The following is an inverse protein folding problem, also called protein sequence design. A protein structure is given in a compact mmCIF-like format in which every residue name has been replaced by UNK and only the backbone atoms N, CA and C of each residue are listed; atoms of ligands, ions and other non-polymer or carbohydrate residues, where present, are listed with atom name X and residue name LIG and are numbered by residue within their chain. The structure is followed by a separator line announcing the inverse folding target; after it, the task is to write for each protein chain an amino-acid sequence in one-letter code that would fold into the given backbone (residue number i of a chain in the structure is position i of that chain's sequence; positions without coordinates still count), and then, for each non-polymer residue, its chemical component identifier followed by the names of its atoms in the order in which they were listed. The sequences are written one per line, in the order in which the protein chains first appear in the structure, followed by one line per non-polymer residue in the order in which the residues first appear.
data_IF_442318801574
#
_entry.id   IF_442318801574
#
_cell.length_a   1.000
_cell.length_b   1.000
_cell.length_c   1.000
_cell.angle_alpha   90.00
_cell.angle_beta   90.00
_cell.angle_gamma   90.00
#
_symmetry.space_group_name_H-M   'P 1'
#
loop_
_entity.id
_entity.type
_entity.pdbx_description
1 polymer ?
#
# COMPACT_ATOMS: atom_id res chain seq x y z
N UNK A 1 7.85 1.58 3.75
CA UNK A 1 6.70 0.93 2.93
C UNK A 1 6.20 2.02 1.96
N UNK A 2 6.93 2.79 2.16
CA UNK A 2 6.30 3.81 1.02
C UNK A 2 7.06 3.37 -0.79
N UNK A 3 8.20 2.71 -0.84
CA UNK A 3 9.01 2.50 -1.57
C UNK A 3 8.15 1.26 -2.39
N UNK A 4 7.33 0.81 -1.72
CA UNK A 4 5.76 -0.38 -2.25
C UNK A 4 5.13 0.21 -2.92
N UNK A 5 4.37 1.19 -2.52
CA UNK A 5 3.44 1.79 -2.95
C UNK A 5 3.67 2.51 -4.09
N UNK A 6 4.69 3.02 -3.61
CA UNK A 6 5.25 3.87 -5.55
C UNK A 6 5.36 3.07 -6.18
N UNK A 7 6.12 1.89 -6.03
CA UNK A 7 6.41 0.63 -6.99
C UNK A 7 5.26 0.46 -7.91
N UNK A 8 4.14 0.22 -7.38
CA UNK A 8 2.76 0.07 -7.52
C UNK A 8 1.94 0.93 -7.96
N UNK A 9 2.09 2.55 -7.97
CA UNK A 9 1.65 3.77 -8.29
C UNK A 9 2.19 3.64 -9.64
N UNK A 10 3.62 3.53 -9.98
CA UNK A 10 4.46 3.63 -11.14
C UNK A 10 4.25 2.89 -11.96
N UNK A 11 3.65 1.56 -11.52
CA UNK A 11 3.12 0.65 -12.62
C UNK A 11 2.14 0.68 -13.16
N UNK A 12 0.98 1.55 -12.58
CA UNK A 12 -0.12 1.80 -12.93
C UNK A 12 -0.28 2.86 -13.86
N UNK A 13 0.73 3.87 -13.20
CA UNK A 13 0.77 4.96 -14.31
C UNK A 13 1.21 4.52 -15.90
N UNK A 14 2.68 3.77 -15.54
CA UNK A 14 2.73 2.92 -16.94
C UNK A 14 1.48 1.94 -17.49
N UNK A 15 0.66 1.39 -17.16
CA UNK A 15 -0.79 1.55 -17.73
C UNK A 15 -1.76 2.27 -18.00
N UNK A 16 -1.51 3.78 -17.95
CA UNK A 16 -2.29 4.43 -18.71
C UNK A 16 -3.22 4.55 -17.71
N UNK A 17 -3.71 5.12 -16.61
CA UNK A 17 -4.15 5.46 -15.51
C UNK A 17 -3.86 6.37 -15.04
N UNK A 18 -4.40 7.75 -15.26
CA UNK A 18 -4.51 9.53 -15.12
C UNK A 18 -3.94 9.39 -13.40
N UNK A 19 -2.22 9.82 -13.24
CA UNK A 19 -2.05 10.54 -12.09
C UNK A 19 -2.75 10.79 -11.19
N UNK A 20 -3.76 11.60 -12.01
CA UNK A 20 -4.32 12.46 -10.80
C UNK A 20 -5.93 12.02 -10.14
N UNK A 21 -6.25 10.68 -10.78
CA UNK A 21 -6.81 9.80 -10.25
C UNK A 21 -6.13 8.72 -8.93
N UNK A 22 -4.48 9.01 -8.77
CA UNK A 22 -3.98 7.81 -8.21
C UNK A 22 -3.54 8.57 -6.72
N UNK A 23 -3.61 8.02 -5.80
CA UNK A 23 -2.84 8.44 -4.70
C UNK A 23 -2.16 7.28 -3.96
N UNK A 24 -0.93 7.05 -3.30
CA UNK A 24 -0.17 6.08 -2.53
C UNK A 24 0.51 7.16 -1.71
N UNK A 25 0.63 5.90 -0.40
CA UNK A 25 0.49 6.45 1.37
C UNK A 25 1.38 5.17 1.62
N UNK A 26 2.65 5.13 2.13
CA UNK A 26 3.27 4.34 2.71
C UNK A 26 2.91 5.00 4.58
N UNK A 27 2.03 3.47 5.20
CA UNK A 27 2.09 3.42 6.28
C UNK A 27 2.77 2.69 7.60
N UNK A 28 4.03 2.21 6.94
CA UNK A 28 5.28 1.84 7.76
C UNK A 28 4.21 1.25 8.38
N UNK A 29 4.49 0.52 9.96
CA UNK A 29 4.26 0.19 11.03
C UNK A 29 2.61 1.01 11.88
N UNK A 30 2.45 2.33 11.53
CA UNK A 30 1.66 2.68 11.97
C UNK A 30 0.25 2.45 11.82
N UNK A 31 -0.10 1.77 11.08
CA UNK A 31 -1.31 1.00 11.12
C UNK A 31 -1.45 -0.64 10.82
N UNK A 32 -0.66 -1.53 12.18
CA UNK A 32 -0.73 -2.83 12.11
C UNK A 32 -2.43 -3.31 12.31
N UNK A 33 -2.64 -4.66 11.07
CA UNK A 33 -3.74 -5.46 11.33
C UNK A 33 -3.32 -6.91 12.53
N UNK A 34 -2.05 -7.04 12.93
CA UNK A 34 -1.90 -8.08 13.66
C UNK A 34 -1.05 -7.36 14.61
N UNK A 35 -0.71 -8.23 15.69
CA UNK A 35 -0.05 -7.45 16.54
C UNK A 35 1.78 -7.73 15.87
N UNK A 36 2.61 -7.00 15.98
CA UNK A 36 4.20 -7.15 15.37
C UNK A 36 4.67 -7.79 16.40
N UNK A 37 4.49 -8.29 17.45
CA UNK A 37 5.41 -9.51 18.09
C UNK A 37 5.33 -10.68 17.90
N UNK A 38 4.69 -11.48 17.37
CA UNK A 38 4.89 -12.59 16.49
C UNK A 38 5.20 -12.47 14.85
N UNK A 39 5.86 -13.61 14.89
CA UNK A 39 6.25 -13.42 13.27
C UNK A 39 5.27 -14.23 12.59
N UNK A 40 4.08 -14.89 12.86
CA UNK A 40 2.58 -14.76 12.19
C UNK A 40 2.22 -13.39 11.88
N UNK A 41 2.13 -12.52 12.64
CA UNK A 41 1.50 -11.03 12.92
C UNK A 41 2.47 -10.31 12.34
N UNK A 42 3.50 -10.08 12.43
CA UNK A 42 4.48 -9.38 10.73
C UNK A 42 4.29 -10.02 9.44
N UNK A 43 3.78 -10.95 9.39
CA UNK A 43 3.67 -12.06 7.98
C UNK A 43 1.94 -11.46 7.44
N UNK A 44 1.28 -11.03 8.43
CA UNK A 44 0.34 -10.65 8.08
C UNK A 44 -0.07 -8.92 7.70
N UNK A 45 0.69 -8.46 8.82
CA UNK A 45 1.39 -7.12 8.79
C UNK A 45 2.13 -6.71 6.86
N UNK A 46 2.88 -7.45 6.33
CA UNK A 46 3.03 -7.24 4.83
C UNK A 46 2.18 -7.54 3.96
N UNK A 47 1.53 -6.49 3.79
CA UNK A 47 0.12 -6.82 3.15
C UNK A 47 0.35 -5.22 2.32
N UNK A 48 0.27 -5.00 1.08
CA UNK A 48 -0.41 -4.13 -0.36
C UNK A 48 -1.63 -4.02 0.19
N UNK A 49 -2.64 -2.64 0.59
CA UNK A 49 -3.85 -2.19 0.21
C UNK A 49 -4.26 -1.28 -0.86
N UNK A 50 -5.40 -1.59 -1.70
CA UNK A 50 -5.62 -0.63 -2.60
C UNK A 50 -7.12 -0.49 -2.17
N UNK A 51 -7.21 0.79 -2.12
CA UNK A 51 -8.47 1.51 -1.41
C UNK A 51 -8.92 2.09 -3.09
N UNK A 52 -10.20 1.81 -3.85
CA UNK A 52 -10.80 2.39 -4.90
C UNK A 52 -11.96 3.87 -3.97
N UNK A 53 -11.39 4.84 -3.83
CA UNK A 53 -12.14 5.93 -3.60
C UNK A 53 -12.92 6.94 -4.83
N UNK A 54 -14.28 5.80 -4.95
CA UNK A 54 -15.38 6.43 -5.97
C UNK A 54 -16.16 7.70 -5.45
N UNK A 55 -16.32 8.43 -6.35
CA UNK A 55 -16.90 9.62 -5.91
C UNK A 55 -18.00 9.65 -4.99
#
# INVERSE_FOLDING_TARGET
SENRAKAVYQYLVQHDIDEGRLQYKGYGESKPIATNETAEGRRENRRTEFEVVGQ
#
